data_IF_565694279250
#
_entry.id   IF_565694279250
#
_cell.length_a   1.000
_cell.length_b   1.000
_cell.length_c   1.000
_cell.angle_alpha   90.00
_cell.angle_beta   90.00
_cell.angle_gamma   90.00
#
_symmetry.space_group_name_H-M   'P 1'
#
loop_
_entity.id
_entity.type
_entity.pdbx_description
1 polymer ?
#
# COMPACT_ATOMS: atom_id res chain seq x y z
N UNK A 1 3.15 -6.09 -19.39
CA UNK A 1 2.39 -6.69 -19.41
C UNK A 1 2.71 -7.70 -17.47
N UNK A 2 1.74 -7.74 -16.94
CA UNK A 2 1.59 -8.35 -15.94
C UNK A 2 0.41 -9.47 -15.78
N UNK A 3 0.75 -10.99 -15.29
CA UNK A 3 -0.28 -11.90 -14.70
C UNK A 3 -0.36 -11.65 -13.04
N UNK A 4 -1.52 -12.02 -12.35
CA UNK A 4 -1.32 -11.88 -11.28
C UNK A 4 -2.29 -13.12 -10.52
N UNK A 5 -1.69 -14.07 -9.97
CA UNK A 5 -2.45 -14.70 -9.61
C UNK A 5 -3.12 -14.60 -8.12
N UNK A 6 -4.23 -15.36 -7.68
CA UNK A 6 -4.90 -14.63 -6.73
C UNK A 6 -4.25 -14.83 -5.06
N UNK A 7 -3.32 -15.31 -4.64
CA UNK A 7 -2.37 -15.10 -3.69
C UNK A 7 -1.43 -13.95 -3.51
N UNK A 8 -0.89 -13.28 -5.02
CA UNK A 8 -0.76 -12.28 -5.05
C UNK A 8 -1.47 -11.02 -4.76
N UNK A 9 -2.65 -11.19 -5.92
CA UNK A 9 -4.03 -10.52 -5.47
C UNK A 9 -4.60 -10.28 -4.31
N UNK A 10 -4.36 -11.49 -3.56
CA UNK A 10 -5.00 -11.33 -1.88
C UNK A 10 -4.52 -10.34 -1.46
N UNK A 11 -2.77 -10.61 -1.47
CA UNK A 11 -1.78 -9.57 -0.93
C UNK A 11 -1.93 -8.22 -0.96
N UNK A 12 -2.04 -7.91 -2.47
CA UNK A 12 -2.23 -6.41 -3.01
C UNK A 12 -4.00 -5.65 -2.65
N UNK A 13 -5.17 -6.56 -2.51
CA UNK A 13 -6.45 -6.36 -1.47
C UNK A 13 -5.84 -6.44 -0.11
N UNK A 14 -5.23 -6.79 0.50
CA UNK A 14 -4.76 -6.49 1.82
C UNK A 14 -3.87 -5.49 1.82
N UNK A 15 -2.81 -4.69 1.42
CA UNK A 15 -2.22 -3.59 1.27
C UNK A 15 -3.10 -2.74 1.32
N UNK A 16 -4.38 -2.76 -0.33
CA UNK A 16 -5.20 -1.80 -0.37
C UNK A 16 -5.58 -1.39 1.28
N UNK A 17 -6.17 -1.96 1.49
CA UNK A 17 -7.52 -1.82 2.71
C UNK A 17 -5.87 -1.49 4.00
N UNK A 18 -5.08 -1.34 3.96
CA UNK A 18 -4.41 -0.72 4.97
C UNK A 18 -4.19 0.77 4.76
N UNK A 19 -3.99 0.69 3.13
CA UNK A 19 -3.48 1.92 2.56
C UNK A 19 -4.79 2.89 2.56
N UNK A 20 -6.13 2.28 2.26
CA UNK A 20 -7.73 2.98 2.33
C UNK A 20 -7.63 3.98 3.67
N UNK A 21 -7.19 3.41 4.68
CA UNK A 21 -7.44 4.44 6.35
C UNK A 21 -6.14 5.47 6.28
N UNK A 22 -5.12 5.27 5.51
CA UNK A 22 -4.79 6.76 5.86
C UNK A 22 -4.61 7.47 4.25
N UNK A 23 -5.33 7.19 3.43
CA UNK A 23 -5.22 8.17 2.12
C UNK A 23 -6.18 7.60 0.66
N UNK A 24 -6.78 8.15 -0.05
CA UNK A 24 -8.03 7.91 -0.80
C UNK A 24 -6.79 7.77 -2.08
N UNK A 25 -5.78 7.99 -1.79
CA UNK A 25 -4.87 7.94 -3.37
C UNK A 25 -3.86 7.20 -3.14
N UNK A 26 -2.85 6.45 -4.14
CA UNK A 26 -1.48 5.94 -3.94
C UNK A 26 -0.78 5.80 -4.72
N UNK A 27 0.38 5.98 -4.80
CA UNK A 27 1.27 5.75 -5.81
C UNK A 27 2.21 4.10 -6.07
N UNK A 28 1.47 3.58 -7.18
CA UNK A 28 1.90 2.32 -7.58
C UNK A 28 3.40 2.69 -8.32
N UNK A 29 4.80 2.02 -7.93
CA UNK A 29 6.03 2.12 -8.02
C UNK A 29 6.13 0.58 -8.59
N UNK A 30 6.51 0.66 -9.80
CA UNK A 30 6.82 -0.47 -10.86
C UNK A 30 7.95 -0.66 -11.15
N UNK A 31 9.30 -1.48 -10.89
CA UNK A 31 10.44 -2.27 -11.19
C UNK A 31 10.16 -3.73 -12.02
N UNK A 32 11.09 -3.69 -12.60
CA UNK A 32 11.28 -5.20 -13.49
C UNK A 32 11.46 -6.25 -11.81
N UNK A 33 11.44 -5.58 -10.83
CA UNK A 33 12.34 -6.51 -9.42
C UNK A 33 10.79 -6.29 -8.49
N UNK A 34 10.05 -5.13 -8.62
CA UNK A 34 9.08 -4.74 -7.44
C UNK A 34 7.79 -4.45 -8.27
N UNK A 35 6.99 -5.22 -7.49
CA UNK A 35 5.58 -3.82 -7.26
C UNK A 35 5.57 -3.46 -6.03
N UNK A 36 5.41 -1.92 -5.92
CA UNK A 36 5.58 -1.75 -4.64
C UNK A 36 3.67 -0.45 -4.81
N UNK A 37 3.38 0.01 -3.27
CA UNK A 37 2.73 0.61 -3.31
C UNK A 37 3.04 1.73 -1.95
N UNK A 38 3.01 2.99 -2.86
CA UNK A 38 3.91 4.34 -1.91
C UNK A 38 2.68 5.48 -1.41
N UNK A 39 2.94 5.30 -0.46
CA UNK A 39 2.06 7.15 -0.02
C UNK A 39 3.14 7.72 1.05
N UNK A 40 2.89 9.16 0.91
CA UNK A 40 3.54 10.21 1.59
C UNK A 40 2.59 11.26 1.80
N UNK A 41 2.51 11.83 3.10
CA UNK A 41 1.82 12.74 3.19
C UNK A 41 3.31 14.20 3.68
N UNK A 42 3.45 14.93 3.18
CA UNK A 42 4.18 15.63 3.38
C UNK A 42 4.00 17.04 4.63
N UNK A 43 2.42 16.61 5.01
CA UNK A 43 3.04 17.76 6.37
C UNK A 43 3.61 17.29 7.56
N UNK A 44 3.89 17.95 8.72
CA UNK A 44 4.50 18.16 9.95
C UNK A 44 4.53 16.70 10.49
N UNK A 45 2.70 16.07 10.96
CA UNK A 45 2.26 14.86 10.94
C UNK A 45 1.81 13.55 10.11
N UNK A 46 2.45 14.04 9.31
CA UNK A 46 2.47 13.12 7.80
C UNK A 46 2.62 11.83 7.46
N UNK A 47 2.16 11.32 7.26
CA UNK A 47 2.18 9.51 7.46
C UNK A 47 2.66 8.70 6.05
N UNK A 48 4.03 8.76 6.54
CA UNK A 48 4.82 7.64 5.11
C UNK A 48 4.42 5.97 5.20
N UNK A 49 3.44 5.34 3.99
CA UNK A 49 3.55 4.22 3.84
C UNK A 49 4.52 3.79 2.54
N UNK A 50 4.95 2.52 2.99
CA UNK A 50 5.94 1.79 1.90
C UNK A 50 5.26 0.01 1.87
N UNK A 51 4.80 -0.36 0.76
CA UNK A 51 4.78 -1.83 0.38
C UNK A 51 5.48 -2.02 -0.08
N UNK A 52 6.46 -3.50 -0.38
CA UNK A 52 7.51 -3.91 -1.66
C UNK A 52 6.06 -5.07 -1.89
N UNK A 53 6.28 -5.33 -2.76
CA UNK A 53 6.38 -6.79 -2.95
C UNK A 53 7.18 -7.21 -4.10
N UNK A 54 8.02 -7.80 -3.80
CA UNK A 54 9.22 -8.78 -4.77
C UNK A 54 8.56 -9.96 -5.77
N UNK A 55 8.93 -9.77 -6.72
CA UNK A 55 8.39 -10.55 -8.06
C UNK A 55 9.39 -11.58 -7.59
N UNK A 56 9.89 -11.64 -7.34
CA UNK A 56 10.91 -13.48 -7.13
C UNK A 56 9.87 -14.03 -6.16
N UNK A 57 9.55 -13.45 -5.20
CA UNK A 57 8.75 -14.38 -3.55
C UNK A 57 7.79 -14.11 -3.53
N UNK A 58 6.77 -13.41 -4.68
CA UNK A 58 5.34 -13.83 -5.15
C UNK A 58 5.15 -14.24 -6.59
N UNK A 59 5.25 -15.65 -6.40
CA UNK A 59 5.02 -16.06 -7.60
C UNK A 59 4.27 -15.65 -8.70
N UNK A 60 4.33 -14.33 -9.34
CA UNK A 60 3.84 -13.67 -10.77
C UNK A 60 4.41 -14.60 -11.43
N UNK A 61 3.81 -15.10 -12.49
CA UNK A 61 3.63 -15.96 -13.69
C UNK A 61 4.13 -14.97 -15.11
N UNK A 62 3.61 -14.13 -14.61
CA UNK A 62 4.38 -13.25 -15.68
C UNK A 62 4.25 -11.89 -15.34
N UNK A 63 5.31 -11.01 -15.27
CA UNK A 63 5.96 -9.84 -15.13
C UNK A 63 6.95 -9.26 -15.99
N UNK A 64 6.36 -8.39 -16.90
CA UNK A 64 7.41 -7.48 -17.48
C UNK A 64 6.90 -6.11 -17.41
N UNK A 65 7.93 -5.22 -17.09
CA UNK A 65 7.92 -3.39 -17.04
C UNK A 65 8.96 -3.27 -18.26
N UNK A 66 8.40 -2.58 -19.06
CA UNK A 66 8.99 -2.13 -20.07
C UNK A 66 8.62 -0.46 -20.31
N UNK A 67 10.01 0.66 -20.00
CA UNK A 67 9.01 2.06 -20.11
C UNK A 67 10.27 2.88 -20.22
N UNK A 68 10.16 3.66 -21.07
CA UNK A 68 10.89 4.64 -21.75
C UNK A 68 11.58 5.69 -20.36
N UNK A 69 11.25 5.74 -19.06
CA UNK A 69 11.68 6.08 -17.85
C UNK A 69 12.51 5.16 -16.91
N UNK A 70 13.44 4.46 -17.71
CA UNK A 70 14.80 3.26 -17.42
C UNK A 70 13.72 1.91 -16.77
N UNK A 71 12.71 1.44 -17.77
CA UNK A 71 12.05 0.73 -16.81
C UNK A 71 11.11 0.54 -15.65
N UNK A 72 11.01 2.03 -15.05
CA UNK A 72 9.96 2.15 -14.34
C UNK A 72 8.79 2.99 -14.88
N UNK A 73 7.65 2.60 -14.15
CA UNK A 73 6.45 2.65 -14.25
C UNK A 73 6.30 3.38 -12.45
N UNK A 74 5.58 5.54 -12.28
CA UNK A 74 5.63 5.55 -11.41
C UNK A 74 3.93 6.42 -11.33
N UNK A 75 2.89 5.68 -11.21
CA UNK A 75 1.99 6.05 -11.12
C UNK A 75 0.73 7.07 -10.31
N UNK A 76 0.38 7.92 -10.05
CA UNK A 76 -0.71 7.84 -8.54
C UNK A 76 -2.25 7.42 -9.24
N UNK A 77 -2.60 6.93 -8.19
CA UNK A 77 -4.15 6.22 -8.65
C UNK A 77 -4.78 6.47 -7.61
N UNK A 78 -6.39 6.08 -7.46
CA UNK A 78 -7.32 6.39 -6.57
C UNK A 78 -7.46 4.92 -5.81
N UNK A 79 -7.18 4.87 -4.75
CA UNK A 79 -7.19 3.39 -3.97
C UNK A 79 -8.54 3.13 -4.45
N UNK A 80 -9.85 4.01 -4.54
CA UNK A 80 -11.02 3.05 -4.51
C UNK A 80 -10.81 2.62 -5.56
N UNK A 81 -10.78 3.15 -6.42
CA UNK A 81 -10.86 2.51 -8.52
C UNK A 81 -9.90 1.09 -8.45
N UNK A 82 -8.56 1.47 -7.81
CA UNK A 82 -7.66 0.20 -7.84
C UNK A 82 -8.70 -0.72 -6.80
N UNK A 83 -8.94 -0.88 -6.03
CA UNK A 83 -9.72 -1.72 -4.73
C UNK A 83 -10.96 -2.56 -4.96
N UNK A 84 -11.60 -1.74 -6.60
CA UNK A 84 -12.90 -2.28 -7.55
C UNK A 84 -12.61 -2.99 -8.32
N UNK A 85 -11.63 -2.79 -8.76
CA UNK A 85 -10.71 -3.55 -9.96
C UNK A 85 -10.09 -4.82 -9.25
N UNK A 86 -9.38 -4.92 -8.07
CA UNK A 86 -8.70 -6.01 -7.62
C UNK A 86 -10.30 -6.86 -6.91
N UNK A 87 -11.44 -6.32 -6.69
CA UNK A 87 -11.97 -7.29 -5.83
C UNK A 87 -12.73 -7.55 -6.81
N UNK A 88 -13.26 -7.34 -8.28
CA UNK A 88 -13.96 -7.83 -8.99
C UNK A 88 -12.98 -8.94 -9.80
N UNK A 89 -11.53 -8.93 -9.38
CA UNK A 89 -10.98 -10.43 -10.01
C UNK A 89 -10.57 -11.11 -8.90
N UNK A 90 -11.32 -11.13 -7.65
CA UNK A 90 -11.30 -11.97 -6.52
C UNK A 90 -11.28 -13.47 -6.85
N UNK A 91 -12.04 -14.19 -7.75
CA UNK A 91 -12.45 -15.15 -7.89
C UNK A 91 -11.78 -15.68 -9.18
N UNK A 92 -11.05 -14.84 -10.07
CA UNK A 92 -10.51 -15.69 -11.13
C UNK A 92 -8.86 -16.03 -10.63
N UNK A 93 -8.77 -17.39 -11.62
CA UNK A 93 -7.68 -17.71 -11.19
C UNK A 93 -6.04 -16.81 -12.10
N UNK A 94 -6.78 -16.18 -12.24
CA UNK A 94 -5.60 -15.26 -12.99
C UNK A 94 -6.06 -13.87 -13.42
N UNK A 95 -5.17 -12.63 -12.97
CA UNK A 95 -5.79 -11.08 -13.49
C UNK A 95 -4.59 -10.70 -14.28
N UNK A 96 -4.99 -10.41 -15.37
CA UNK A 96 -3.74 -9.35 -16.46
C UNK A 96 -4.17 -8.32 -15.88
N UNK A 97 -2.53 -7.28 -15.65
CA UNK A 97 -2.50 -6.20 -15.91
C UNK A 97 -1.95 -5.92 -16.80
N UNK A 98 -2.24 -4.50 -17.43
CA UNK A 98 -1.70 -3.93 -18.63
C UNK A 98 -2.08 -2.87 -18.27
N UNK A 99 -0.71 -1.57 -18.98
CA UNK A 99 -0.72 0.04 -19.47
C UNK A 99 -1.35 0.37 -20.33
N UNK A 100 -2.69 1.21 -20.71
CA UNK A 100 -3.68 0.94 -21.72
C UNK A 100 -3.89 2.69 -21.58
N UNK A 101 -4.43 3.20 -23.03
CA UNK A 101 -4.81 4.60 -23.09
C UNK A 101 -6.63 4.28 -23.72
N UNK A 102 -7.39 4.72 -22.81
CA UNK A 102 -8.61 4.81 -22.99
C UNK A 102 -9.12 6.14 -23.76
N UNK A 103 -9.15 6.29 -25.08
CA UNK A 103 -9.18 7.69 -25.45
C UNK A 103 -8.11 8.71 -25.06
N UNK A 104 -8.12 9.51 -24.23
CA UNK A 104 -6.96 10.07 -24.12
C UNK A 104 -6.07 9.79 -22.78
N UNK A 105 -6.85 9.33 -21.77
CA UNK A 105 -6.61 8.93 -20.39
C UNK A 105 -5.56 7.38 -20.35
N UNK A 106 -4.72 7.73 -19.64
CA UNK A 106 -3.73 6.35 -19.11
C UNK A 106 -4.36 5.60 -18.22
N UNK A 107 -4.81 4.00 -18.42
CA UNK A 107 -5.32 3.65 -17.54
C UNK A 107 -4.21 2.25 -16.98
N UNK A 108 -4.49 1.56 -16.23
CA UNK A 108 -4.29 0.10 -15.83
C UNK A 108 -5.37 -0.32 -15.77
N UNK A 109 -5.71 -1.29 -17.02
CA UNK A 109 -6.61 -1.99 -17.32
C UNK A 109 -5.94 -3.78 -16.53
N UNK A 110 -7.57 -3.56 -15.86
CA UNK A 110 -7.46 -5.31 -15.04
C UNK A 110 -8.81 -6.14 -16.03
N UNK A 111 -7.66 -7.36 -17.20
CA UNK A 111 -8.36 -8.47 -17.22
C UNK A 111 -8.28 -10.05 -16.47
N UNK A 112 -9.79 -10.18 -16.22
CA UNK A 112 -9.33 -11.17 -15.40
C UNK A 112 -10.87 -12.49 -16.26
N UNK A 113 -10.24 -13.55 -16.03
CA UNK A 113 -11.20 -14.58 -16.83
C UNK A 113 -11.90 -15.43 -15.06
N UNK A 114 -13.03 -15.22 -15.24
CA UNK A 114 -13.88 -15.97 -13.99
C UNK A 114 -14.96 -16.67 -15.11
N UNK A 115 -16.08 -16.75 -14.24
CA UNK A 115 -17.31 -17.28 -15.53
C UNK A 115 -17.58 -16.49 -16.24
N UNK A 116 -16.92 -15.04 -16.04
CA UNK A 116 -17.22 -13.86 -17.44
C UNK A 116 -16.10 -13.40 -17.12
N UNK A 117 -15.64 -12.82 -18.75
CA UNK A 117 -14.48 -11.80 -18.85
C UNK A 117 -15.14 -10.50 -18.68
N UNK A 118 -14.03 -10.08 -17.05
CA UNK A 118 -14.38 -9.10 -16.25
C UNK A 118 -13.16 -8.37 -17.16
N UNK A 119 -13.39 -6.54 -17.53
CA UNK A 119 -12.65 -5.69 -17.64
C UNK A 119 -12.76 -4.72 -16.77
N UNK A 120 -11.95 -4.08 -16.52
CA UNK A 120 -11.89 -2.65 -15.21
C UNK A 120 -10.57 -2.32 -15.73
N UNK A 121 -11.32 -0.75 -15.89
CA UNK A 121 -10.04 0.14 -16.04
C UNK A 121 -10.03 1.04 -15.10
N UNK A 122 -8.34 1.43 -14.74
CA UNK A 122 -8.28 2.17 -13.03
C UNK A 122 -7.62 3.41 -13.61
N UNK A 123 -7.86 4.35 -13.84
CA UNK A 123 -7.58 5.87 -14.44
C UNK A 123 -6.17 6.56 -13.66
N UNK A 124 -4.84 6.04 -14.21
CA UNK A 124 -3.84 7.04 -13.85
C UNK A 124 -4.24 8.84 -13.71
N UNK A 125 -4.44 8.98 -12.53
CA UNK A 125 -4.33 10.62 -11.74
C UNK A 125 -3.21 11.48 -12.40
N UNK A 126 -2.16 10.86 -12.59
CA UNK A 126 -0.77 11.51 -12.96
C UNK A 126 0.36 10.12 -12.78
N UNK A 127 1.06 10.50 -14.31
CA UNK A 127 2.17 9.87 -14.47
C UNK A 127 3.64 10.42 -13.64
N UNK A 128 3.93 10.08 -12.86
CA UNK A 128 5.61 11.21 -12.16
C UNK A 128 6.70 11.09 -12.89
N UNK A 129 7.18 12.01 -13.24
CA UNK A 129 8.48 12.33 -13.98
C UNK A 129 9.59 11.99 -12.48
N UNK A 130 10.72 11.66 -12.63
CA UNK A 130 12.04 11.32 -11.77
C UNK A 130 12.03 12.07 -11.00
N UNK A 131 11.81 13.54 -11.16
CA UNK A 131 11.85 14.40 -10.03
C UNK A 131 10.98 14.16 -8.81
N UNK A 132 9.77 14.07 -9.04
CA UNK A 132 8.48 13.60 -8.50
C UNK A 132 8.73 12.44 -7.73
N UNK A 133 9.49 11.43 -8.34
CA UNK A 133 9.27 10.11 -7.48
C UNK A 133 10.22 10.45 -6.65
N UNK A 134 11.09 11.04 -6.65
CA UNK A 134 12.30 11.51 -5.08
C UNK A 134 11.49 11.82 -3.63
N UNK A 135 9.91 12.06 -4.34
CA UNK A 135 9.29 12.60 -3.00
C UNK A 135 8.32 11.18 -2.68
N UNK A 136 8.30 10.24 -3.17
CA UNK A 136 8.35 8.95 -2.60
C UNK A 136 9.35 7.91 -2.45
N UNK A 137 10.81 8.41 -2.73
CA UNK A 137 11.23 7.65 -2.02
C UNK A 137 11.39 6.67 -0.28
N UNK A 138 11.60 5.49 -0.10
CA UNK A 138 11.28 5.15 1.03
C UNK A 138 11.98 5.27 1.88
N UNK A 139 12.37 5.98 3.14
CA UNK A 139 13.77 6.87 4.18
C UNK A 139 14.61 5.58 4.07
N UNK A 140 15.89 6.01 4.40
CA UNK A 140 16.80 5.25 5.35
C UNK A 140 16.40 5.56 6.44
N UNK A 141 16.14 4.07 7.30
CA UNK A 141 16.58 4.57 8.55
C UNK A 141 17.55 3.77 9.67
N UNK A 142 18.12 4.85 10.35
CA UNK A 142 19.29 4.20 11.21
C UNK A 142 18.87 2.60 11.71
N UNK A 143 19.30 2.16 12.01
CA UNK A 143 19.20 1.03 13.20
C UNK A 143 18.26 1.47 14.33
N UNK A 144 17.48 0.84 14.62
CA UNK A 144 16.89 1.44 16.40
C UNK A 144 17.79 0.97 17.65
N UNK A 145 18.06 1.81 18.43
CA UNK A 145 18.65 1.16 19.90
C UNK A 145 17.87 0.13 20.73
N UNK A 146 16.96 0.19 20.47
CA UNK A 146 15.57 -0.86 21.16
C UNK A 146 14.90 -1.30 20.23
N UNK A 147 14.70 -2.46 19.98
CA UNK A 147 13.79 -3.52 18.94
C UNK A 147 12.78 -4.25 19.81
N UNK A 148 11.70 -4.25 19.68
CA UNK A 148 11.18 -5.71 20.64
C UNK A 148 10.31 -6.50 19.51
N UNK A 149 9.64 -8.04 19.43
CA UNK A 149 8.40 -8.52 18.98
C UNK A 149 7.21 -7.93 19.35
N UNK A 150 6.63 -7.09 18.21
CA UNK A 150 5.13 -6.47 18.40
C UNK A 150 4.30 -7.41 19.04
N UNK A 151 3.69 -7.59 19.89
CA UNK A 151 2.95 -8.32 20.49
C UNK A 151 1.55 -8.35 19.54
N UNK A 152 0.53 -9.10 19.86
CA UNK A 152 -0.56 -9.69 18.86
C UNK A 152 -1.45 -7.93 18.54
N UNK A 153 -1.34 -7.55 16.89
CA UNK A 153 -1.88 -6.51 17.12
C UNK A 153 -3.37 -6.23 17.25
N UNK A 154 -4.12 -7.58 17.25
CA UNK A 154 -5.31 -6.97 17.57
C UNK A 154 -5.74 -6.85 18.93
N UNK A 155 -5.05 -7.62 19.85
CA UNK A 155 -4.79 -7.27 21.37
C UNK A 155 -4.46 -5.54 21.64
N UNK A 156 -3.46 -5.14 20.76
CA UNK A 156 -3.22 -4.03 20.68
C UNK A 156 -4.06 -2.82 20.29
N UNK A 157 -4.73 -3.19 19.33
CA UNK A 157 -5.61 -2.57 18.12
C UNK A 157 -6.84 -2.17 19.50
N UNK A 158 -7.26 -3.35 20.44
CA UNK A 158 -8.45 -3.05 21.29
C UNK A 158 -8.21 -2.20 22.61
N UNK A 159 -7.28 -2.49 22.84
CA UNK A 159 -6.84 -1.87 23.97
C UNK A 159 -6.64 0.00 23.67
N UNK A 160 -5.96 0.37 22.34
CA UNK A 160 -6.01 1.47 21.87
C UNK A 160 -7.17 2.02 21.49
N UNK A 161 -8.23 1.20 20.88
CA UNK A 161 -9.43 1.61 20.93
C UNK A 161 -10.68 2.39 21.89
N UNK A 162 -9.82 1.61 22.94
CA UNK A 162 -10.47 2.00 23.92
C UNK A 162 -10.06 3.08 24.85
N UNK A 163 -8.64 3.14 24.99
CA UNK A 163 -7.70 4.47 24.93
C UNK A 163 -8.14 5.51 24.08
N UNK A 164 -8.47 5.26 23.22
CA UNK A 164 -8.62 6.78 22.28
C UNK A 164 -10.20 7.76 22.24
N UNK A 165 -11.18 6.62 23.31
CA UNK A 165 -12.36 7.12 24.29
C UNK A 165 -12.16 8.39 25.20
N UNK A 166 -10.69 8.23 25.65
CA UNK A 166 -10.09 9.03 26.68
C UNK A 166 -9.83 10.12 26.44
N UNK A 167 -8.65 10.17 25.65
CA UNK A 167 -8.12 10.93 25.43
C UNK A 167 -7.50 11.13 24.09
N UNK A 168 -7.41 12.28 23.33
CA UNK A 168 -6.41 12.23 21.87
C UNK A 168 -5.42 11.54 21.57
N UNK A 169 -4.51 11.38 22.72
CA UNK A 169 -3.06 10.89 22.57
C UNK A 169 -2.58 9.76 23.45
N UNK A 170 -1.95 8.96 22.58
CA UNK A 170 -1.75 7.54 23.39
C UNK A 170 -0.21 7.86 23.35
N UNK A 171 0.52 7.58 24.54
CA UNK A 171 2.13 8.10 24.59
C UNK A 171 2.50 6.14 24.76
N UNK A 172 3.51 5.93 23.74
CA UNK A 172 4.12 4.86 23.49
C UNK A 172 5.51 4.67 24.53
N UNK A 173 5.66 3.95 25.53
CA UNK A 173 6.77 3.64 26.12
C UNK A 173 7.64 2.42 25.46
N UNK A 174 9.01 2.13 25.14
CA UNK A 174 9.27 0.72 25.04
C UNK A 174 10.39 1.00 25.84
N UNK A 175 10.68 -0.11 26.94
CA UNK A 175 12.06 0.14 27.71
C UNK A 175 13.33 -0.90 27.38
N UNK A 176 14.43 -0.68 28.06
CA UNK A 176 15.37 -1.99 27.54
C UNK A 176 14.96 -2.92 27.96
N UNK A 177 13.98 -3.52 28.94
CA UNK A 177 13.83 -4.78 29.23
C UNK A 177 12.65 -5.32 27.91
N UNK A 178 12.08 -5.05 27.42
CA UNK A 178 11.21 -5.38 26.23
C UNK A 178 9.79 -4.83 26.14
N UNK A 179 9.51 -4.40 27.55
CA UNK A 179 8.43 -4.19 27.82
C UNK A 179 7.42 -2.61 27.27
N UNK A 180 6.91 -3.11 26.38
CA UNK A 180 5.75 -1.91 25.67
C UNK A 180 4.58 -1.19 26.55
N UNK A 181 4.73 -0.36 26.53
CA UNK A 181 3.38 0.42 27.80
C UNK A 181 3.04 1.20 27.01
N UNK A 182 1.51 1.31 26.63
CA UNK A 182 0.85 2.33 26.26
C UNK A 182 0.26 3.25 27.60
N UNK A 183 -0.53 4.26 27.23
CA UNK A 183 -0.77 5.40 28.54
C UNK A 183 -0.84 6.49 27.79
N UNK A 184 -2.70 6.77 28.33
CA UNK A 184 -3.28 8.13 28.07
C UNK A 184 -3.20 8.92 29.55
N UNK A 185 -2.94 10.12 29.66
CA UNK A 185 -2.81 11.23 30.24
C UNK A 185 -4.00 12.36 30.21
N UNK A 186 -4.84 11.88 31.20
CA UNK A 186 -6.37 12.58 31.54
C UNK A 186 -6.05 13.78 32.62
N UNK A 187 -6.31 14.82 32.27
CA UNK A 187 -6.24 16.03 33.36
C UNK A 187 -7.81 16.09 33.78
N UNK A 188 -8.06 15.56 34.78
CA UNK A 188 -8.72 15.21 35.58
C UNK A 188 -8.79 16.43 37.10
N UNK A 189 -9.25 17.33 36.49
CA UNK A 189 -9.03 18.36 37.68
C UNK A 189 -10.01 18.00 38.21
N UNK A 190 -10.22 17.48 39.47
CA UNK A 190 -11.66 17.27 40.30
C UNK A 190 -11.75 19.05 41.57
#
# INVERSE_FOLDING_TARGET
KTKLEGATLATFISIGHCLEKVSEECVLYLTKDSFEFRKRDPGENGIQVFASVSVNEVNFCEYLIQSKANDVICARVSLKNLMRAFKSSDRAEFTQMKLTKKGQVPCFSFLSETEFTIAQDVPILKLLSKESMEDYREPSLSPPEISIQFPDPRHVKTVIERMKVMDKFVYVTLNIKGTLIFKVQTEVVC
#
